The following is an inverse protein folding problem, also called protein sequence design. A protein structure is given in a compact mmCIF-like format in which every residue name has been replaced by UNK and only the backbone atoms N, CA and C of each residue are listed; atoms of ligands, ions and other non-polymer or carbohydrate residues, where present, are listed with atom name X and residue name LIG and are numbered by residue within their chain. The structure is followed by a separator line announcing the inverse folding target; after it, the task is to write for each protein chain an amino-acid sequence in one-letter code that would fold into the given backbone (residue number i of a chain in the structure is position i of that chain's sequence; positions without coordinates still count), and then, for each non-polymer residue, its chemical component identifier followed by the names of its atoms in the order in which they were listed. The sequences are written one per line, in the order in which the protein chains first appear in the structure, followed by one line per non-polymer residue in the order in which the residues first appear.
data_IF_773699468932
#
_entry.id   IF_773699468932
#
_cell.length_a   1.000
_cell.length_b   1.000
_cell.length_c   1.000
_cell.angle_alpha   90.00
_cell.angle_beta   90.00
_cell.angle_gamma   90.00
#
_symmetry.space_group_name_H-M   'P 1'
#
loop_
_entity.id
_entity.type
_entity.pdbx_description
1 polymer ?
#
# COMPACT_ATOMS: atom_id res chain seq x y z
N UNK A 1 15.27 -5.19 3.73
CA UNK A 1 15.57 -4.68 5.09
C UNK A 1 17.19 -4.19 4.65
N UNK A 2 17.16 -3.14 5.31
CA UNK A 2 18.57 -2.83 5.36
C UNK A 2 18.67 -1.75 6.93
N UNK A 3 20.25 -2.56 7.37
CA UNK A 3 20.31 -1.70 8.46
C UNK A 3 21.42 -1.00 8.64
N UNK A 4 21.58 0.20 9.39
CA UNK A 4 22.82 1.14 8.80
C UNK A 4 23.25 1.28 10.40
N UNK A 5 24.55 1.07 10.74
CA UNK A 5 24.73 1.56 11.40
C UNK A 5 26.27 2.78 11.33
N UNK A 6 26.88 3.75 12.09
CA UNK A 6 27.94 4.71 12.04
C UNK A 6 27.15 5.92 13.18
N UNK A 7 27.81 6.92 12.48
CA UNK A 7 28.33 7.73 13.67
C UNK A 7 26.83 8.92 13.76
N UNK A 8 25.68 8.35 12.52
CA UNK A 8 24.67 9.06 12.75
C UNK A 8 23.04 8.10 13.31
N UNK A 9 23.49 6.97 14.34
CA UNK A 9 22.93 6.29 15.14
C UNK A 9 22.49 4.91 14.06
N UNK A 10 21.76 4.41 15.23
CA UNK A 10 21.24 2.82 14.25
C UNK A 10 19.63 3.47 13.70
N UNK A 11 20.00 2.96 12.19
CA UNK A 11 18.74 3.06 11.53
C UNK A 11 18.19 1.85 10.68
N UNK A 12 17.06 1.79 10.52
CA UNK A 12 16.48 0.13 10.06
C UNK A 12 15.49 0.73 9.08
N UNK A 13 15.54 0.31 7.73
CA UNK A 13 14.94 0.62 6.64
C UNK A 13 14.27 -0.26 6.40
N UNK A 14 12.76 -0.83 6.50
CA UNK A 14 12.28 -2.40 5.86
C UNK A 14 11.85 -2.48 4.67
N UNK A 15 12.15 -1.46 3.52
CA UNK A 15 11.51 -1.53 2.70
C UNK A 15 10.06 -1.96 2.43
N UNK A 16 9.67 -2.30 1.24
CA UNK A 16 8.47 -3.11 1.02
C UNK A 16 8.37 -4.65 1.68
N UNK A 17 7.20 -4.71 2.92
CA UNK A 17 7.71 -6.37 3.39
C UNK A 17 6.75 -6.47 3.95
N UNK A 18 6.45 -7.89 4.29
CA UNK A 18 5.27 -8.22 5.01
C UNK A 18 5.67 -9.41 6.52
N UNK A 19 5.48 -9.27 7.62
CA UNK A 19 5.65 -9.47 8.74
C UNK A 19 4.83 -10.47 9.33
N UNK A 20 5.04 -11.82 8.82
CA UNK A 20 4.05 -12.72 9.43
C UNK A 20 4.23 -13.38 10.53
N UNK A 21 3.60 -13.88 11.34
CA UNK A 21 3.28 -14.21 12.71
C UNK A 21 3.72 -15.45 13.30
N UNK A 22 3.46 -16.43 12.00
CA UNK A 22 2.82 -18.06 12.90
C UNK A 22 3.58 -19.14 11.90
N UNK A 23 4.56 -18.91 10.84
CA UNK A 23 6.09 -19.98 10.28
C UNK A 23 6.97 -19.80 10.37
N UNK A 24 7.93 -20.87 10.31
CA UNK A 24 9.01 -20.76 10.42
C UNK A 24 10.23 -19.74 10.03
N UNK A 25 9.44 -19.69 8.83
CA UNK A 25 10.57 -18.98 7.99
C UNK A 25 10.36 -17.10 8.70
N UNK A 26 9.01 -16.99 9.23
CA UNK A 26 9.31 -15.73 9.81
C UNK A 26 10.08 -15.90 11.14
N UNK A 27 9.59 -17.05 12.00
CA UNK A 27 10.16 -17.25 12.97
C UNK A 27 12.05 -17.35 12.43
N UNK A 28 12.63 -17.19 12.12
CA UNK A 28 13.62 -17.62 11.71
C UNK A 28 14.15 -16.05 11.11
N UNK A 29 13.60 -15.15 10.45
CA UNK A 29 13.54 -14.26 9.87
C UNK A 29 13.72 -13.18 11.14
N UNK A 30 12.47 -13.17 12.41
CA UNK A 30 12.40 -12.29 13.57
C UNK A 30 13.40 -12.79 14.16
N UNK A 31 13.99 -13.63 14.86
CA UNK A 31 15.13 -13.82 15.32
C UNK A 31 16.34 -13.58 14.59
N UNK A 32 16.83 -13.61 12.94
CA UNK A 32 17.88 -13.12 12.45
C UNK A 32 17.93 -11.23 12.47
N UNK A 33 16.81 -10.65 12.35
CA UNK A 33 16.68 -9.42 12.68
C UNK A 33 17.16 -9.03 14.30
N UNK A 34 16.72 -9.75 15.06
CA UNK A 34 17.10 -9.67 16.89
C UNK A 34 19.01 -9.64 16.66
N UNK A 35 18.83 -10.93 16.22
CA UNK A 35 20.41 -11.11 16.39
C UNK A 35 21.50 -10.07 15.39
N UNK A 36 20.89 -9.37 14.26
CA UNK A 36 21.43 -8.64 13.85
C UNK A 36 21.16 -7.25 14.34
N UNK A 37 20.05 -7.49 14.97
CA UNK A 37 20.36 -5.56 15.97
C UNK A 37 21.23 -5.82 17.32
N UNK A 38 21.78 -7.56 17.55
CA UNK A 38 22.63 -7.16 18.95
C UNK A 38 22.41 -6.47 20.39
N UNK A 39 20.79 -5.96 20.75
CA UNK A 39 20.42 -5.15 21.37
C UNK A 39 20.70 -3.88 21.13
N UNK A 40 21.04 -3.61 20.12
CA UNK A 40 20.81 -1.84 19.66
C UNK A 40 19.51 -0.97 19.80
N UNK A 41 19.34 -0.17 20.14
CA UNK A 41 18.20 0.63 19.96
C UNK A 41 18.33 1.15 18.16
N UNK A 42 16.77 0.91 17.93
CA UNK A 42 16.74 1.58 16.65
C UNK A 42 16.32 3.07 16.85
N UNK A 43 17.20 4.27 16.29
CA UNK A 43 17.48 5.33 16.68
C UNK A 43 15.98 5.67 15.66
N UNK A 44 16.01 5.33 14.13
CA UNK A 44 14.88 5.81 13.13
C UNK A 44 14.28 4.38 12.14
N UNK A 45 13.41 4.26 12.82
CA UNK A 45 12.56 3.02 11.57
C UNK A 45 12.15 3.63 10.97
N UNK A 46 12.71 3.63 9.53
CA UNK A 46 11.75 4.02 7.99
C UNK A 46 10.80 2.52 7.72
N UNK A 47 9.69 3.38 8.13
CA UNK A 47 8.42 2.05 8.05
C UNK A 47 7.70 1.60 6.71
N UNK A 48 7.47 0.80 5.90
CA UNK A 48 6.24 0.63 5.21
C UNK A 48 5.28 0.47 5.78
N UNK A 49 4.32 1.63 5.31
CA UNK A 49 3.15 1.89 6.34
C UNK A 49 1.94 1.25 4.94
N UNK A 50 2.11 0.79 3.92
CA UNK A 50 1.08 0.16 3.00
C UNK A 50 -0.11 -0.14 3.59
N UNK A 51 -0.61 -0.47 4.45
CA UNK A 51 -1.67 -0.74 5.54
C UNK A 51 -1.87 -0.59 6.68
N UNK A 52 -1.37 0.86 6.76
CA UNK A 52 -0.97 1.27 8.44
C UNK A 52 -2.16 1.53 9.18
N UNK A 53 -3.13 0.92 8.71
CA UNK A 53 -5.00 1.21 9.75
C UNK A 53 -5.30 0.23 10.50
N UNK A 54 -5.75 0.05 11.36
CA UNK A 54 -6.48 -0.47 12.31
C UNK A 54 -7.36 -1.82 11.65
N UNK A 55 -8.45 -1.30 10.96
CA UNK A 55 -9.46 -1.61 10.42
C UNK A 55 -8.91 -2.81 8.94
N UNK A 56 -7.67 -3.25 8.37
CA UNK A 56 -6.47 -3.50 7.68
C UNK A 56 -6.18 -5.31 8.34
N UNK A 57 -6.68 -6.25 8.72
CA UNK A 57 -6.19 -7.13 8.98
C UNK A 57 -6.53 -8.37 7.86
N UNK A 58 -5.45 -8.57 7.54
CA UNK A 58 -5.50 -10.01 6.76
C UNK A 58 -5.38 -11.37 7.10
N UNK A 59 -5.43 -12.31 6.22
CA UNK A 59 -5.57 -13.63 6.74
C UNK A 59 -3.63 -14.14 6.38
N UNK A 60 -3.52 -15.41 7.15
CA UNK A 60 -2.09 -15.71 7.10
C UNK A 60 -2.25 -15.30 5.49
N UNK A 61 -0.77 -15.95 5.09
CA UNK A 61 -0.66 -16.13 3.21
C UNK A 61 -1.29 -17.57 2.34
N UNK A 62 -0.47 -18.59 3.41
CA UNK A 62 -0.82 -19.61 3.44
C UNK A 62 -2.14 -19.55 3.21
N UNK A 63 -3.06 -19.45 4.22
CA UNK A 63 -4.64 -19.34 4.57
C UNK A 63 -5.54 -19.05 3.07
N UNK A 64 -4.97 -17.35 2.56
CA UNK A 64 -5.18 -17.44 0.78
C UNK A 64 -4.96 -18.08 0.46
N UNK A 65 -3.71 -18.48 0.13
CA UNK A 65 -3.29 -19.20 -1.26
C UNK A 65 -4.44 -20.44 -1.62
N UNK A 66 -4.85 -21.51 -0.06
CA UNK A 66 -5.77 -22.36 0.22
C UNK A 66 -6.86 -22.34 -0.29
N UNK A 67 -7.45 -20.77 0.03
CA UNK A 67 -8.75 -20.82 -0.54
C UNK A 67 -8.73 -20.53 -1.86
N UNK A 68 -7.78 -19.61 -2.91
CA UNK A 68 -7.59 -19.14 -4.03
C UNK A 68 -7.64 -21.35 -4.50
N UNK A 69 -6.76 -22.43 -4.28
CA UNK A 69 -6.93 -23.17 -4.48
C UNK A 69 -8.50 -23.83 -4.47
N UNK A 70 -9.01 -24.05 -3.50
CA UNK A 70 -10.27 -24.53 -3.16
C UNK A 70 -11.60 -24.19 -4.34
N UNK A 71 -11.28 -22.43 -4.52
CA UNK A 71 -12.04 -21.67 -5.39
C UNK A 71 -11.79 -22.94 -6.49
N UNK A 72 -10.51 -23.16 -7.38
CA UNK A 72 -10.00 -23.47 -8.75
C UNK A 72 -10.67 -24.89 -8.87
N UNK A 73 -10.13 -25.77 -7.80
CA UNK A 73 -10.92 -26.87 -7.72
C UNK A 73 -12.16 -26.89 -8.04
N UNK A 74 -13.00 -25.80 -7.22
CA UNK A 74 -14.60 -25.88 -7.32
C UNK A 74 -14.95 -25.40 -8.93
N UNK A 75 -14.40 -25.15 -9.82
CA UNK A 75 -14.91 -24.61 -11.26
C UNK A 75 -13.96 -25.52 -12.04
N UNK A 76 -13.74 -26.81 -11.99
CA UNK A 76 -12.97 -27.70 -12.92
C UNK A 76 -12.78 -27.55 -14.29
N UNK A 77 -14.24 -27.41 -14.98
CA UNK A 77 -14.29 -26.85 -16.24
C UNK A 77 -14.08 -25.45 -16.49
N UNK A 78 -13.27 -24.89 -16.17
CA UNK A 78 -13.18 -23.27 -16.43
C UNK A 78 -11.73 -23.03 -16.06
N UNK A 79 -11.24 -22.19 -17.27
CA UNK A 79 -9.94 -21.68 -17.61
C UNK A 79 -10.06 -20.51 -16.17
N UNK A 80 -8.74 -20.68 -15.93
CA UNK A 80 -8.44 -19.66 -14.39
C UNK A 80 -7.32 -18.70 -15.13
N UNK A 81 -7.54 -17.04 -14.59
CA UNK A 81 -6.51 -16.27 -14.84
C UNK A 81 -6.30 -15.55 -13.78
N UNK A 82 -5.22 -15.83 -13.48
CA UNK A 82 -4.60 -15.37 -12.12
C UNK A 82 -3.89 -13.78 -12.49
N UNK A 83 -4.29 -12.51 -12.01
CA UNK A 83 -3.93 -11.31 -12.32
C UNK A 83 -2.91 -11.02 -11.26
N UNK A 84 -1.53 -10.83 -11.67
CA UNK A 84 -0.58 -10.60 -10.71
C UNK A 84 0.29 -9.70 -11.39
N UNK A 85 1.24 -9.26 -10.43
CA UNK A 85 2.59 -7.95 -10.52
C UNK A 85 3.44 -8.63 -11.19
N UNK A 86 4.30 -7.58 -11.62
CA UNK A 86 5.68 -7.93 -12.60
C UNK A 86 6.61 -9.21 -11.73
N UNK A 87 6.14 -8.61 -10.76
CA UNK A 87 7.41 -9.55 -9.24
C UNK A 87 6.56 -9.24 -8.14
N UNK A 88 6.89 -10.42 -7.52
CA UNK A 88 6.08 -11.40 -5.95
C UNK A 88 4.79 -12.11 -6.60
N UNK A 89 4.89 -12.60 -5.19
CA UNK A 89 3.72 -13.95 -5.42
C UNK A 89 4.21 -15.04 -5.88
N UNK A 90 5.70 -15.28 -6.14
CA UNK A 90 6.12 -16.91 -6.72
C UNK A 90 5.52 -17.62 -5.93
N UNK A 91 5.38 -17.49 -4.26
CA UNK A 91 5.06 -18.80 -3.57
C UNK A 91 4.05 -18.80 -3.84
N UNK A 92 3.15 -17.66 -3.92
CA UNK A 92 1.59 -18.22 -4.34
C UNK A 92 1.42 -19.29 -5.21
N UNK A 93 2.31 -18.94 -6.19
CA UNK A 93 2.14 -19.91 -7.79
C UNK A 93 2.28 -20.86 -7.43
N UNK A 94 3.60 -21.35 -6.82
CA UNK A 94 4.02 -22.32 -6.11
C UNK A 94 3.46 -23.14 -5.53
N UNK A 95 2.39 -22.34 -4.83
CA UNK A 95 1.85 -23.36 -3.81
C UNK A 95 0.56 -23.85 -4.61
N UNK A 96 0.10 -23.18 -5.47
CA UNK A 96 -1.39 -23.33 -6.36
C UNK A 96 -0.35 -24.42 -7.28
N UNK A 97 0.20 -24.44 -7.89
CA UNK A 97 0.77 -25.36 -8.93
C UNK A 97 1.05 -26.83 -8.06
N UNK A 98 1.36 -26.46 -6.49
CA UNK A 98 1.83 -27.87 -5.96
C UNK A 98 0.55 -28.67 -5.53
N UNK A 99 -0.46 -27.61 -5.18
CA UNK A 99 -1.90 -28.37 -4.53
C UNK A 99 -2.70 -28.78 -6.01
N UNK A 100 -1.99 -28.38 -7.02
CA UNK A 100 -3.37 -28.90 -7.76
C UNK A 100 -2.73 -29.89 -8.56
N UNK A 101 -1.27 -30.22 -8.67
CA UNK A 101 -0.41 -30.80 -9.16
C UNK A 101 -0.59 -30.54 -10.94
N UNK A 102 -0.29 -29.44 -11.28
CA UNK A 102 -0.55 -28.81 -12.66
C UNK A 102 0.70 -27.48 -12.72
N UNK A 103 1.01 -27.86 -14.06
CA UNK A 103 2.32 -26.17 -14.63
C UNK A 103 1.22 -25.46 -14.22
N UNK A 104 2.09 -23.79 -14.05
CA UNK A 104 1.17 -22.91 -14.25
C UNK A 104 2.28 -21.45 -15.56
N UNK A 105 0.84 -21.61 -16.54
CA UNK A 105 0.98 -20.86 -17.04
C UNK A 105 1.65 -19.41 -17.01
N UNK A 106 3.02 -18.80 -17.44
CA UNK A 106 3.36 -17.33 -17.55
C UNK A 106 3.59 -16.72 -19.00
N UNK A 107 3.97 -15.61 -18.57
CA UNK A 107 4.54 -14.90 -20.23
C UNK A 107 6.24 -15.27 -20.12
N UNK A 108 6.59 -15.12 -21.66
CA UNK A 108 8.05 -15.43 -21.36
C UNK A 108 8.96 -14.62 -20.87
N UNK A 109 8.88 -13.34 -20.65
CA UNK A 109 9.57 -12.78 -19.39
C UNK A 109 9.49 -12.96 -18.31
N UNK A 110 8.36 -13.57 -17.54
CA UNK A 110 8.26 -13.67 -16.29
C UNK A 110 8.44 -15.14 -16.03
N UNK A 111 8.08 -16.36 -17.40
CA UNK A 111 9.70 -17.28 -17.08
C UNK A 111 10.85 -17.29 -16.81
N UNK A 112 11.17 -16.60 -17.60
CA UNK A 112 12.92 -16.46 -17.51
C UNK A 112 12.97 -15.67 -15.99
N UNK A 113 12.44 -14.84 -15.18
CA UNK A 113 12.42 -13.84 -14.00
C UNK A 113 12.82 -15.59 -12.82
N UNK A 114 10.97 -16.49 -13.27
CA UNK A 114 11.05 -17.71 -12.48
C UNK A 114 12.38 -18.40 -12.43
N UNK A 115 13.22 -18.80 -13.99
CA UNK A 115 14.27 -19.09 -13.79
C UNK A 115 15.50 -18.74 -12.65
N UNK A 116 15.67 -17.23 -12.74
CA UNK A 116 16.81 -16.65 -12.52
C UNK A 116 16.37 -16.88 -10.81
N UNK A 117 15.26 -16.90 -10.09
CA UNK A 117 14.88 -16.84 -8.91
C UNK A 117 14.87 -18.00 -8.31
N UNK A 118 15.35 -19.41 -9.03
CA UNK A 118 15.54 -20.68 -8.91
C UNK A 118 14.35 -21.06 -7.68
N UNK A 119 12.97 -20.30 -7.87
CA UNK A 119 11.98 -21.19 -7.45
C UNK A 119 11.24 -22.25 -7.56
N UNK A 120 11.68 -22.91 -8.44
CA UNK A 120 10.86 -24.27 -9.01
C UNK A 120 11.83 -25.12 -8.77
N UNK A 121 12.90 -25.58 -8.18
CA UNK A 121 14.46 -26.32 -8.44
C UNK A 121 14.17 -27.29 -9.32
N UNK A 122 14.44 -26.63 -10.58
CA UNK A 122 14.44 -27.40 -11.87
C UNK A 122 13.34 -28.40 -12.05
N UNK A 123 12.29 -28.21 -10.99
CA UNK A 123 10.95 -29.52 -11.67
C UNK A 123 10.14 -28.17 -12.92
N UNK A 124 10.53 -27.63 -13.52
CA UNK A 124 9.72 -27.14 -14.55
C UNK A 124 8.39 -26.77 -14.33
N UNK A 125 7.84 -26.46 -12.99
CA UNK A 125 6.80 -26.34 -12.24
C UNK A 125 5.44 -25.03 -13.57
N UNK A 126 6.77 -23.82 -14.37
CA UNK A 126 6.12 -22.67 -14.94
C UNK A 126 6.16 -22.95 -16.35
N UNK A 127 5.39 -22.91 -16.97
CA UNK A 127 5.30 -23.16 -18.46
C UNK A 127 5.02 -21.69 -19.55
N UNK A 128 4.98 -22.04 -21.15
CA UNK A 128 4.47 -20.94 -21.48
C UNK A 128 3.75 -21.39 -22.62
N UNK A 129 3.27 -22.55 -22.44
CA UNK A 129 2.36 -23.41 -23.37
C UNK A 129 1.77 -23.27 -22.62
N UNK A 130 0.22 -22.82 -22.80
CA UNK A 130 -0.68 -23.14 -22.79
C UNK A 130 -2.14 -24.32 -22.82
N UNK A 131 -1.58 -25.11 -24.01
CA UNK A 131 -1.60 -26.64 -24.27
C UNK A 131 -1.58 -27.54 -22.58
N UNK A 132 -0.76 -27.05 -22.10
CA UNK A 132 -0.38 -28.00 -20.64
C UNK A 132 -1.07 -27.37 -19.42
N UNK A 133 -1.49 -26.75 -19.60
CA UNK A 133 -2.49 -25.97 -18.05
C UNK A 133 -3.15 -25.04 -18.63
N UNK A 134 -4.82 -25.26 -17.55
CA UNK A 134 -5.73 -24.18 -17.61
C UNK A 134 -5.58 -23.23 -16.67
N UNK A 135 -4.67 -22.97 -16.36
CA UNK A 135 -4.03 -22.30 -14.98
C UNK A 135 -2.54 -20.82 -15.18
N UNK A 136 -3.21 -20.42 -15.69
CA UNK A 136 -2.36 -18.96 -16.31
C UNK A 136 -2.18 -17.48 -15.61
N UNK A 137 -1.10 -17.08 -15.20
CA UNK A 137 -1.15 -15.76 -14.36
C UNK A 137 -0.32 -15.29 -15.28
N UNK A 138 -1.24 -13.86 -15.44
CA UNK A 138 -1.13 -12.83 -16.64
C UNK A 138 -0.65 -11.50 -15.38
N UNK A 139 -0.14 -10.64 -16.34
CA UNK A 139 0.21 -9.46 -15.74
C UNK A 139 -1.00 -8.74 -15.42
N UNK A 140 -1.42 -7.96 -14.21
CA UNK A 140 -2.50 -7.72 -13.81
C UNK A 140 -3.36 -6.94 -14.26
N UNK A 141 -2.69 -6.09 -15.09
CA UNK A 141 -3.81 -5.05 -16.35
C UNK A 141 -4.53 -5.77 -17.28
N UNK A 142 -3.93 -7.26 -17.30
CA UNK A 142 -4.52 -8.30 -18.34
C UNK A 142 -5.57 -8.92 -17.71
N UNK A 143 -6.33 -8.83 -16.33
CA UNK A 143 -7.16 -9.27 -16.16
C UNK A 143 -8.13 -8.30 -15.83
N UNK A 144 -9.17 -7.72 -16.49
CA UNK A 144 -10.29 -6.65 -16.33
C UNK A 144 -11.75 -7.27 -16.87
N UNK A 145 -12.50 -6.91 -17.08
CA UNK A 145 -13.95 -7.11 -17.15
C UNK A 145 -14.08 -7.65 -18.89
N UNK A 146 -13.43 -6.43 -19.50
CA UNK A 146 -13.56 -7.09 -20.80
C UNK A 146 -12.69 -7.97 -21.57
N UNK A 147 -11.93 -8.33 -20.93
CA UNK A 147 -10.89 -9.52 -21.83
C UNK A 147 -11.57 -10.75 -20.35
N UNK A 148 -12.25 -10.60 -19.33
CA UNK A 148 -12.74 -11.56 -18.72
C UNK A 148 -14.16 -12.18 -19.65
N UNK A 149 -14.75 -11.24 -20.21
CA UNK A 149 -15.78 -11.42 -21.03
C UNK A 149 -15.70 -12.09 -22.54
N UNK A 150 -14.20 -11.45 -22.79
CA UNK A 150 -14.18 -11.92 -24.68
C UNK A 150 -13.50 -13.13 -24.24
N UNK A 151 -12.82 -13.92 -22.86
CA UNK A 151 -12.32 -15.40 -22.83
C UNK A 151 -13.42 -16.22 -22.43
N UNK A 152 -14.92 -15.92 -22.02
CA UNK A 152 -15.87 -16.19 -21.78
C UNK A 152 -16.65 -16.40 -22.99
N UNK A 153 -16.14 -15.66 -23.97
CA UNK A 153 -16.89 -16.24 -25.47
C UNK A 153 -16.47 -17.74 -26.10
N UNK A 154 -15.43 -17.83 -25.48
CA UNK A 154 -14.47 -18.56 -26.00
C UNK A 154 -14.69 -20.49 -24.80
N UNK A 155 -14.54 -20.04 -23.86
CA UNK A 155 -14.84 -21.10 -22.89
C UNK A 155 -14.96 -20.35 -21.40
N UNK A 156 -15.85 -21.08 -20.68
CA UNK A 156 -15.91 -20.82 -19.63
C UNK A 156 -14.41 -20.23 -18.49
N UNK A 157 -14.70 -19.31 -18.19
CA UNK A 157 -13.02 -18.36 -17.55
C UNK A 157 -13.38 -17.71 -16.39
N UNK A 158 -12.80 -18.07 -15.48
CA UNK A 158 -12.79 -17.55 -14.05
C UNK A 158 -11.54 -16.60 -14.13
N UNK A 159 -11.35 -15.34 -13.27
CA UNK A 159 -10.39 -14.46 -12.88
C UNK A 159 -10.50 -14.10 -11.49
N UNK A 160 -8.85 -14.18 -10.74
CA UNK A 160 -8.94 -14.40 -9.71
C UNK A 160 -7.65 -13.07 -9.52
N UNK A 161 -8.05 -12.11 -8.52
CA UNK A 161 -6.84 -11.07 -8.29
C UNK A 161 -6.63 -11.50 -6.80
N UNK A 162 -5.41 -11.88 -6.25
CA UNK A 162 -4.82 -11.54 -5.23
C UNK A 162 -4.33 -10.50 -5.14
N UNK A 163 -4.85 -9.80 -4.06
CA UNK A 163 -4.55 -8.65 -3.60
C UNK A 163 -5.61 -7.93 -2.62
N UNK A 164 -4.67 -6.88 -1.97
CA UNK A 164 -5.51 -5.97 -0.57
C UNK A 164 -6.42 -5.19 -1.21
N UNK A 165 -5.68 -4.89 -1.99
CA UNK A 165 -6.29 -2.86 -2.68
C UNK A 165 -7.53 -3.22 -3.26
N UNK A 166 -7.43 -4.30 -4.18
CA UNK A 166 -9.21 -4.49 -4.47
C UNK A 166 -9.95 -5.09 -3.40
N UNK A 167 -9.58 -5.69 -2.72
CA UNK A 167 -10.55 -5.68 -1.51
C UNK A 167 -11.11 -5.23 -0.10
N UNK A 168 -10.03 -3.77 -0.56
CA UNK A 168 -11.03 -2.43 0.25
C UNK A 168 -11.85 -1.27 -0.52
N UNK A 169 -11.78 -1.53 -1.91
CA UNK A 169 -12.36 -1.01 -2.40
C UNK A 169 -13.96 -1.39 -2.90
N UNK A 170 -14.29 -2.65 -2.87
CA UNK A 170 -15.54 -3.31 -2.80
C UNK A 170 -15.81 -2.80 -1.34
N UNK A 171 -15.22 -2.76 -0.08
CA UNK A 171 -15.96 -2.89 1.14
C UNK A 171 -16.58 -1.12 1.67
N UNK A 172 -15.63 -0.32 0.52
CA UNK A 172 -16.31 0.93 0.61
C UNK A 172 -17.24 1.35 -0.35
N UNK A 173 -18.25 0.53 -1.37
CA UNK A 173 -18.86 0.31 -2.19
C UNK A 173 -19.98 -0.01 -1.03
N UNK A 174 -20.59 -0.58 -0.10
CA UNK A 174 -21.11 -0.97 0.32
C UNK A 174 -22.28 -0.14 1.52
N UNK A 175 -21.65 0.92 1.61
CA UNK A 175 -22.62 2.30 1.90
C UNK A 175 -23.09 3.01 1.00
N UNK A 176 -23.45 3.27 -0.57
CA UNK A 176 -24.40 4.29 -1.08
C UNK A 176 -25.34 3.22 -2.18
N UNK A 177 -26.23 3.23 -1.28
CA UNK A 177 -27.49 3.11 -1.70
C UNK A 177 -27.86 3.98 -2.14
N UNK A 178 -27.70 5.43 -3.46
CA UNK A 178 -28.46 6.12 -3.63
C UNK A 178 -29.41 5.69 -4.50
N UNK A 179 -30.43 5.12 -4.81
CA UNK A 179 -31.65 5.40 -6.08
C UNK A 179 -31.31 7.19 -6.17
N UNK A 180 -31.59 7.47 -7.23
CA UNK A 180 -31.82 8.29 -7.76
C UNK A 180 -31.16 9.20 -8.74
N UNK A 181 -32.19 9.08 -10.47
CA UNK A 181 -31.49 9.41 -11.50
C UNK A 181 -31.45 11.36 -11.32
N UNK A 182 -30.05 12.07 -12.39
CA UNK A 182 -30.21 13.36 -12.26
C UNK A 182 -29.06 13.96 -12.26
N UNK A 183 -28.75 15.00 -13.61
CA UNK A 183 -27.41 15.18 -13.91
C UNK A 183 -26.75 16.24 -12.85
N UNK A 184 -25.42 16.89 -13.28
CA UNK A 184 -24.55 17.90 -12.79
C UNK A 184 -25.06 18.74 -12.18
N UNK A 185 -23.93 19.46 -11.48
CA UNK A 185 -23.73 20.77 -11.21
C UNK A 185 -22.55 20.44 -9.55
N UNK A 186 -21.69 21.52 -10.03
CA UNK A 186 -20.80 21.38 -9.25
C UNK A 186 -21.12 22.38 -7.50
N UNK A 187 -20.89 22.18 -6.78
CA UNK A 187 -20.66 23.26 -5.16
C UNK A 187 -19.42 23.10 -4.44
N UNK A 188 -19.02 23.62 -3.82
CA UNK A 188 -17.80 23.58 -3.43
C UNK A 188 -18.23 23.96 -1.61
N UNK A 189 -18.23 22.95 -0.43
CA UNK A 189 -18.35 23.16 0.67
C UNK A 189 -17.54 23.08 1.34
N UNK A 190 -16.72 24.16 2.38
CA UNK A 190 -15.64 24.37 3.00
C UNK A 190 -17.07 23.74 4.39
N UNK A 191 -16.44 23.04 5.39
CA UNK A 191 -17.14 23.42 7.08
C UNK A 191 -16.81 22.48 7.66
N UNK A 192 -16.26 22.54 9.01
CA UNK A 192 -16.37 21.86 9.85
C UNK A 192 -17.11 20.43 10.68
N UNK A 193 -16.54 19.55 10.92
CA UNK A 193 -17.84 18.90 11.89
C UNK A 193 -16.89 17.64 11.77
N UNK A 194 -16.57 17.52 13.52
CA UNK A 194 -16.61 16.90 14.48
C UNK A 194 -17.43 15.46 14.33
N UNK A 195 -17.31 14.54 13.87
CA UNK A 195 -18.32 12.99 13.44
C UNK A 195 -17.90 12.03 13.40
N UNK A 196 -17.99 11.07 14.29
CA UNK A 196 -18.15 9.69 14.44
C UNK A 196 -16.94 9.23 13.35
N UNK A 197 -15.73 8.58 13.61
CA UNK A 197 -14.34 7.54 13.59
C UNK A 197 -15.70 6.35 12.90
N UNK A 198 -16.50 6.39 11.84
CA UNK A 198 -17.34 4.88 11.74
C UNK A 198 -16.09 3.76 11.57
N UNK A 199 -15.81 3.42 12.84
CA UNK A 199 -15.06 1.91 12.50
C UNK A 199 -15.62 0.95 11.46
N UNK A 200 -15.25 1.31 10.06
CA UNK A 200 -14.77 -0.34 9.27
C UNK A 200 -14.70 -1.25 9.46
N UNK A 201 -15.47 -2.30 10.15
CA UNK A 201 -14.93 -3.31 10.44
C UNK A 201 -14.95 -4.25 9.44
N UNK A 202 -13.82 -4.54 9.01
CA UNK A 202 -13.54 -5.31 7.30
C UNK A 202 -13.98 -6.57 8.02
N UNK A 203 -14.80 -7.60 8.48
CA UNK A 203 -15.05 -8.57 8.59
C UNK A 203 -14.90 -9.51 7.65
N UNK A 204 -13.51 -10.08 7.07
CA UNK A 204 -13.02 -11.27 5.83
C UNK A 204 -13.70 -12.38 6.27
N UNK A 205 -15.14 -12.75 5.73
CA UNK A 205 -15.79 -14.48 5.54
C UNK A 205 -14.70 -15.06 4.67
N UNK A 206 -13.74 -15.80 5.21
CA UNK A 206 -12.90 -17.38 4.71
C UNK A 206 -14.50 -17.84 3.17
N UNK A 207 -15.84 -18.13 3.52
CA UNK A 207 -16.97 -18.60 2.57
C UNK A 207 -17.70 -18.00 1.78
N UNK A 208 -17.07 -16.25 1.93
CA UNK A 208 -17.54 -15.71 0.81
C UNK A 208 -16.31 -14.54 0.14
N UNK A 209 -15.35 -15.30 -0.78
CA UNK A 209 -14.05 -13.97 -1.13
C UNK A 209 -15.50 -13.09 -2.10
N UNK A 210 -15.24 -11.51 -1.99
CA UNK A 210 -15.37 -10.72 -2.61
C UNK A 210 -15.15 -11.01 -3.80
N UNK A 211 -16.36 -10.57 -4.78
CA UNK A 211 -16.35 -10.99 -6.32
C UNK A 211 -15.50 -9.24 -7.01
N UNK A 212 -14.76 -9.51 -7.86
CA UNK A 212 -14.57 -8.50 -8.76
C UNK A 212 -15.45 -7.62 -9.21
N UNK A 213 -16.21 -8.44 -10.09
CA UNK A 213 -17.37 -7.90 -10.78
C UNK A 213 -18.30 -8.76 -10.26
N UNK A 214 -19.87 -8.33 -11.28
CA UNK A 214 -21.09 -9.39 -10.61
C UNK A 214 -21.36 -10.77 -11.30
N UNK A 215 -19.89 -11.15 -12.30
CA UNK A 215 -19.92 -12.34 -12.85
C UNK A 215 -18.26 -13.07 -12.62
N UNK A 216 -18.17 -14.44 -12.21
CA UNK A 216 -16.72 -14.97 -12.49
C UNK A 216 -15.49 -14.79 -12.38
N UNK A 217 -15.40 -13.37 -11.27
CA UNK A 217 -14.28 -12.70 -10.80
C UNK A 217 -14.29 -12.71 -9.36
N UNK A 218 -13.00 -12.98 -8.40
CA UNK A 218 -12.84 -13.11 -7.27
C UNK A 218 -11.89 -12.25 -6.91
N UNK A 219 -11.52 -11.36 -5.89
CA UNK A 219 -10.53 -11.07 -5.25
C UNK A 219 -10.24 -11.62 -4.15
N UNK A 220 -9.12 -12.15 -3.60
CA UNK A 220 -9.05 -12.60 -2.42
C UNK A 220 -7.38 -11.90 -2.00
N UNK A 221 -7.49 -11.49 -0.43
CA UNK A 221 -6.32 -10.40 -0.03
C UNK A 221 -5.15 -11.20 0.48
N UNK A 222 -4.74 -11.77 -0.47
CA UNK A 222 -2.92 -11.98 -0.93
C UNK A 222 -2.40 -11.03 -0.86
N UNK A 223 -1.36 -10.82 -0.01
CA UNK A 223 -0.73 -9.55 0.15
C UNK A 223 0.41 -10.05 0.38
N UNK A 224 1.74 -9.02 -0.06
CA UNK A 224 3.34 -9.19 0.65
C UNK A 224 3.87 -8.12 0.82
N UNK A 225 2.72 -7.24 1.71
CA UNK A 225 2.97 -6.30 2.73
C UNK A 225 2.25 -6.54 3.77
N UNK A 226 2.51 -6.34 5.24
CA UNK A 226 2.34 -6.05 6.38
C UNK A 226 1.04 -5.74 6.72
N UNK A 227 0.25 -6.62 7.64
CA UNK A 227 -0.99 -6.30 7.54
C UNK A 227 -0.72 -5.18 9.58
N UNK A 228 -2.05 -4.58 9.53
CA UNK A 228 -2.24 -3.69 10.73
C UNK A 228 -1.07 -4.31 12.08
N UNK A 229 -2.25 -6.09 12.39
CA UNK A 229 -1.71 -6.19 13.45
C UNK A 229 0.15 -7.08 13.43
N UNK A 230 0.04 -7.54 12.04
CA UNK A 230 1.65 -7.60 11.94
C UNK A 230 2.76 -6.42 11.61
N UNK A 231 2.12 -5.20 11.36
CA UNK A 231 3.02 -3.84 12.06
C UNK A 231 3.29 -3.24 13.71
N UNK A 232 2.02 -3.98 14.56
CA UNK A 232 2.04 -4.09 15.50
C UNK A 232 3.10 -4.57 16.22
N UNK A 233 3.15 -5.91 16.19
CA UNK A 233 3.93 -7.03 16.42
C UNK A 233 5.51 -6.37 16.08
N UNK A 234 5.73 -6.29 15.28
CA UNK A 234 6.84 -5.77 14.70
C UNK A 234 7.50 -4.32 14.88
N UNK A 235 6.33 -3.18 15.51
CA UNK A 235 6.87 -2.19 16.34
C UNK A 235 7.16 -2.27 17.78
N UNK A 236 6.29 -3.41 18.67
CA UNK A 236 6.70 -3.67 19.42
C UNK A 236 8.12 -4.86 19.78
N UNK A 237 8.23 -5.88 18.56
CA UNK A 237 9.92 -6.78 18.89
C UNK A 237 10.99 -5.52 18.14
N UNK A 238 10.56 -4.27 17.43
CA UNK A 238 12.15 -3.69 17.00
C UNK A 238 11.88 -2.76 17.95
N UNK A 239 11.01 -1.71 18.94
CA UNK A 239 11.14 -0.32 19.80
C UNK A 239 11.73 0.48 19.62
N UNK A 240 11.50 1.00 18.04
CA UNK A 240 12.66 1.64 17.85
C UNK A 240 12.07 3.59 18.63
N UNK A 241 13.23 4.52 18.68
CA UNK A 241 13.36 5.76 19.18
C UNK A 241 12.42 6.57 18.34
N UNK A 242 12.56 6.54 16.91
CA UNK A 242 11.19 7.06 15.53
C UNK A 242 10.88 6.42 15.06
N UNK A 243 9.64 6.31 14.64
CA UNK A 243 9.00 6.02 13.28
C UNK A 243 8.70 6.95 12.30
N UNK A 244 9.70 6.46 10.76
CA UNK A 244 8.85 7.27 9.76
C UNK A 244 8.34 6.76 8.54
N UNK A 245 7.07 6.97 8.22
CA UNK A 245 6.40 6.08 7.29
C UNK A 245 7.22 6.11 5.71
N UNK A 246 7.04 5.40 4.69
CA UNK A 246 8.25 5.51 3.90
C UNK A 246 6.96 5.44 2.54
N UNK A 247 6.07 5.08 2.51
CA UNK A 247 4.92 4.96 1.71
C UNK A 247 4.24 6.52 1.92
N UNK A 248 4.08 7.36 0.37
CA UNK A 248 3.70 8.63 1.16
C UNK A 248 2.13 9.24 0.85
N UNK A 249 1.70 8.41 -0.09
CA UNK A 249 -0.15 8.28 -0.66
C UNK A 249 0.26 6.67 -0.49
N UNK A 250 -0.75 6.10 -0.04
CA UNK A 250 -2.04 4.94 -0.29
C UNK A 250 -3.51 5.41 0.31
N UNK A 251 -4.56 3.78 -0.29
CA UNK A 251 -5.84 4.79 -0.35
C UNK A 251 -6.21 4.55 1.35
N UNK A 252 -5.57 4.27 2.00
CA UNK A 252 -5.22 4.15 3.64
C UNK A 252 -4.03 5.00 4.07
N UNK A 253 -3.76 5.76 3.62
CA UNK A 253 -2.53 6.58 4.15
C UNK A 253 -2.90 7.13 5.70
N UNK A 254 -2.13 6.37 6.52
CA UNK A 254 -1.71 6.85 8.11
C UNK A 254 -0.44 7.67 8.28
N UNK A 255 0.00 8.22 8.61
CA UNK A 255 1.63 8.25 9.48
C UNK A 255 1.30 7.46 10.73
N UNK A 256 2.13 6.28 10.43
CA UNK A 256 2.26 5.74 11.43
C UNK A 256 2.69 5.97 13.42
N UNK A 257 3.18 6.91 13.06
CA UNK A 257 3.43 8.02 14.58
C UNK A 257 1.98 8.25 15.41
N UNK A 258 1.10 8.31 14.61
CA UNK A 258 0.03 8.33 15.05
C UNK A 258 -0.59 7.19 15.76
N UNK A 259 -0.13 5.99 15.60
CA UNK A 259 -0.67 4.39 15.77
C UNK A 259 0.31 4.20 16.95
N UNK A 260 1.90 4.05 16.36
CA UNK A 260 2.51 3.18 17.31
C UNK A 260 3.86 4.16 17.92
N UNK A 261 3.25 5.79 18.17
CA UNK A 261 4.28 6.42 18.92
C UNK A 261 4.34 5.94 20.43
N UNK A 262 3.34 5.55 20.79
CA UNK A 262 3.26 4.94 22.45
C UNK A 262 4.28 3.85 22.28
N UNK A 263 4.54 3.01 20.74
CA UNK A 263 5.27 2.07 21.28
C UNK A 263 7.27 2.34 20.89
N UNK A 264 7.35 3.75 20.86
CA UNK A 264 8.58 4.08 20.18
C UNK A 264 9.50 4.43 21.70
N UNK A 265 10.73 4.18 21.93
CA UNK A 265 11.13 4.48 23.50
C UNK A 265 10.80 6.10 23.72
N UNK A 266 10.99 6.04 24.94
CA UNK A 266 10.66 7.28 25.83
C UNK A 266 12.10 8.21 25.50
N UNK A 267 12.11 9.36 25.04
CA UNK A 267 12.70 10.53 25.60
C UNK A 267 12.03 10.73 26.68
N UNK A 268 12.65 10.71 27.69
CA UNK A 268 12.38 11.70 28.62
C UNK A 268 13.13 12.86 28.20
N UNK A 269 12.32 13.60 27.68
CA UNK A 269 12.56 14.96 27.28
C UNK A 269 11.45 15.72 27.74
N UNK A 270 11.65 15.94 29.39
CA UNK A 270 10.64 17.39 29.74
C UNK A 270 10.19 17.84 29.33
N UNK A 271 9.00 18.07 29.81
CA UNK A 271 8.25 19.57 29.31
C UNK A 271 8.48 21.08 30.29
N UNK A 272 9.54 21.29 29.13
CA UNK A 272 9.56 22.59 29.77
C UNK A 272 9.05 23.46 28.59
N UNK A 273 7.20 23.25 28.62
CA UNK A 273 6.91 25.07 28.17
C UNK A 273 7.22 26.30 29.58
N UNK A 274 7.46 26.99 28.70
CA UNK A 274 7.78 28.16 29.76
C UNK A 274 6.76 28.17 30.68
N UNK A 275 6.32 27.72 31.86
CA UNK A 275 5.17 29.44 32.39
C UNK A 275 5.59 30.40 32.27
N UNK A 276 4.87 31.41 31.67
CA UNK A 276 4.66 32.61 31.55
C UNK A 276 4.16 32.69 33.02
N UNK A 277 4.91 33.68 33.77
CA UNK A 277 4.49 33.91 35.29
C UNK A 277 2.92 34.77 34.52
N UNK A 278 1.88 34.64 35.07
CA UNK A 278 0.82 35.71 34.44
C UNK A 278 0.82 36.72 36.08
N UNK A 279 1.60 37.64 36.32
CA UNK A 279 1.76 38.61 36.95
C UNK A 279 0.62 39.77 36.60
N UNK A 280 -0.59 39.91 37.15
CA UNK A 280 -1.51 40.96 37.48
C UNK A 280 -1.89 42.18 36.46
N UNK A 281 -2.92 42.45 37.06
CA UNK A 281 -3.72 43.91 36.72
C UNK A 281 -4.84 43.62 35.89
N UNK A 282 -6.10 43.40 36.25
CA UNK A 282 -7.46 44.28 35.54
C UNK A 282 -7.90 45.47 35.28
N UNK A 283 -8.47 46.32 34.64
CA UNK A 283 -8.87 47.52 33.91
C UNK A 283 -8.84 48.70 35.07
N UNK A 284 -8.27 49.69 34.81
CA UNK A 284 -9.64 50.75 35.65
C UNK A 284 -9.00 52.06 34.47
N UNK A 285 -9.93 52.24 33.57
CA UNK A 285 -10.00 53.34 32.65
C UNK A 285 -9.94 54.83 33.68
N UNK A 286 -10.03 55.70 32.94
CA UNK A 286 -8.83 56.95 32.18
C UNK A 286 -8.82 58.64 32.85
N UNK A 287 -8.22 59.30 32.40
CA UNK A 287 -8.21 61.01 32.69
C UNK A 287 -6.90 61.81 31.78
N UNK A 288 -7.13 62.13 30.52
CA UNK A 288 -6.41 63.49 30.71
C UNK A 288 -5.50 64.09 30.65
N UNK A 289 -5.06 64.61 29.76
CA UNK A 289 -4.08 65.81 29.09
C UNK A 289 -3.33 66.44 30.05
N UNK A 290 -1.77 66.59 28.79
CA UNK A 290 -0.88 67.36 29.13
C UNK A 290 -0.23 67.76 27.67
N UNK A 291 -0.39 69.50 27.41
CA UNK A 291 -0.05 69.59 26.02
C UNK A 291 1.58 70.07 26.40
N UNK A 292 1.78 69.94 24.92
CA UNK A 292 3.34 71.06 24.62
C UNK A 292 4.07 70.77 24.69
N UNK A 293 5.32 71.01 23.97
CA UNK A 293 5.59 71.33 22.28
C UNK A 293 7.50 71.27 22.36
N UNK A 294 7.30 71.18 21.02
CA UNK A 294 9.03 71.45 20.66
C UNK A 294 10.00 71.29 19.85
N UNK A 295 10.16 70.98 18.31
CA UNK A 295 11.21 70.76 17.97
C UNK A 295 12.11 70.46 18.15
N UNK A 296 13.26 69.40 17.51
CA UNK A 296 14.52 70.03 16.83
C UNK A 296 14.67 68.17 15.91
N UNK A 297 14.85 68.45 14.45
CA UNK A 297 15.58 67.94 13.65
C UNK A 297 16.52 69.26 12.96
N UNK A 298 17.37 68.82 12.37
CA UNK A 298 18.00 67.65 11.66
C UNK A 298 19.43 67.30 11.74
N UNK A 299 20.27 66.58 11.07
CA UNK A 299 21.05 66.07 9.85
C UNK A 299 21.31 64.84 9.64
N UNK A 300 21.31 64.28 8.24
CA UNK A 300 21.62 64.12 7.08
C UNK A 300 22.44 62.48 6.84
N UNK A 301 21.99 61.50 6.39
CA UNK A 301 21.65 60.11 5.67
C UNK A 301 23.44 60.31 5.08
N UNK A 302 23.78 58.67 4.79
CA UNK A 302 23.07 58.30 3.95
C UNK A 302 23.19 56.26 3.94
N UNK A 303 22.63 55.90 2.91
CA UNK A 303 23.27 54.70 2.38
C UNK A 303 21.22 53.31 2.85
N UNK A 304 20.79 53.33 1.45
CA UNK A 304 21.11 52.01 0.64
C UNK A 304 20.83 50.94 1.32
N UNK A 305 20.15 49.87 1.23
CA UNK A 305 19.12 49.53 -0.19
C UNK A 305 18.10 48.22 0.15
N UNK A 306 17.27 48.26 -0.41
CA UNK A 306 15.59 47.30 -0.51
C UNK A 306 16.30 45.98 -0.76
N UNK A 307 16.13 45.14 -0.21
CA UNK A 307 15.74 44.17 -0.82
C UNK A 307 14.75 43.31 -0.54
N UNK A 308 14.26 42.50 -1.63
CA UNK A 308 12.97 42.06 -2.02
C UNK A 308 12.29 41.31 -1.33
N UNK A 309 10.83 40.98 -1.24
CA UNK A 309 9.88 39.69 -1.12
C UNK A 309 9.95 38.90 -1.73
N UNK A 310 10.35 38.06 -1.09
CA UNK A 310 10.45 36.15 -2.24
C UNK A 310 9.66 35.86 -1.85
N UNK A 311 8.57 35.81 -3.50
CA UNK A 311 7.52 35.67 -3.96
C UNK A 311 7.11 33.94 -3.60
N UNK A 312 6.85 33.32 -3.04
CA UNK A 312 6.37 31.90 -2.79
C UNK A 312 5.80 30.93 -4.18
N UNK A 313 6.26 30.62 -5.00
CA UNK A 313 6.08 29.91 -6.25
C UNK A 313 5.49 28.91 -5.64
N UNK A 314 4.09 28.94 -5.71
CA UNK A 314 3.35 28.08 -5.45
C UNK A 314 3.54 26.64 -6.70
N UNK A 315 4.63 26.01 -6.60
CA UNK A 315 4.25 24.71 -7.18
C UNK A 315 3.42 23.72 -7.29
N UNK A 316 2.22 23.84 -8.02
CA UNK A 316 1.13 22.77 -8.22
C UNK A 316 1.60 21.92 -8.87
N UNK A 317 1.16 20.48 -8.14
CA UNK A 317 2.52 19.45 -8.22
C UNK A 317 1.18 18.23 -9.20
N UNK A 318 1.17 18.41 -10.10
CA UNK A 318 0.16 16.74 -11.00
C UNK A 318 0.71 15.50 -10.38
N UNK A 319 0.67 14.98 -9.11
CA UNK A 319 1.24 13.72 -8.96
C UNK A 319 0.37 12.65 -9.57
N UNK A 320 -1.04 12.71 -9.81
CA UNK A 320 -1.87 11.99 -10.14
C UNK A 320 -1.98 11.48 -11.53
N UNK A 321 -1.24 12.59 -12.23
CA UNK A 321 -1.44 12.22 -13.62
C UNK A 321 0.40 11.31 -13.88
N UNK A 322 1.31 11.44 -13.15
CA UNK A 322 2.72 11.13 -13.64
C UNK A 322 2.20 9.47 -13.22
N UNK A 323 1.74 9.40 -12.26
CA UNK A 323 1.36 7.71 -11.99
C UNK A 323 1.04 7.36 -12.78
N UNK A 324 -0.36 7.63 -13.71
CA UNK A 324 -1.13 7.20 -14.61
C UNK A 324 0.11 7.24 -15.91
N UNK A 325 0.79 8.34 -16.31
CA UNK A 325 1.78 7.93 -17.37
C UNK A 325 2.78 6.82 -17.50
N UNK A 326 3.17 6.68 -16.06
CA UNK A 326 4.57 5.87 -15.95
C UNK A 326 3.69 4.29 -15.69
N UNK A 327 2.30 4.07 -15.04
CA UNK A 327 1.85 2.92 -16.00
C UNK A 327 1.34 2.60 -17.11
N UNK A 328 0.74 3.86 -18.02
CA UNK A 328 0.95 3.56 -19.32
C UNK A 328 2.10 3.51 -20.13
N UNK A 329 3.41 3.55 -20.07
CA UNK A 329 4.39 3.65 -20.27
C UNK A 329 5.00 2.32 -20.37
N UNK A 330 4.66 1.46 -19.24
CA UNK A 330 4.78 0.35 -18.85
C UNK A 330 3.80 -0.68 -19.82
N UNK A 331 2.72 -0.43 -20.21
CA UNK A 331 1.61 -1.03 -20.97
C UNK A 331 2.27 -1.25 -22.11
N UNK A 332 3.08 -0.49 -22.54
CA UNK A 332 3.65 -0.50 -24.56
C UNK A 332 4.98 -1.07 -24.12
N UNK A 333 5.37 -1.40 -23.12
CA UNK A 333 7.21 -1.95 -23.23
C UNK A 333 6.78 -3.43 -22.36
N UNK A 334 5.89 -3.68 -21.72
CA UNK A 334 5.58 -5.32 -21.45
C UNK A 334 4.90 -6.04 -22.32
N UNK A 335 5.19 -6.55 -23.19
CA UNK A 335 4.07 -7.10 -24.35
C UNK A 335 3.31 -8.19 -23.91
N UNK A 336 2.67 -8.54 -22.72
CA UNK A 336 2.04 -9.77 -22.80
C UNK A 336 0.47 -9.14 -22.93
N UNK A 337 0.12 -9.16 -23.88
CA UNK A 337 -1.76 -9.32 -23.72
C UNK A 337 -2.12 -10.46 -23.70
N UNK A 338 -3.79 -10.76 -23.35
CA UNK A 338 -4.02 -12.40 -23.24
C UNK A 338 -4.61 -12.37 -24.79
N UNK A 339 -3.47 -13.26 -25.84
CA UNK A 339 -3.94 -13.60 -27.07
C UNK A 339 -3.74 -15.13 -27.07
N UNK A 340 -5.00 -15.14 -28.01
CA UNK A 340 -5.13 -16.70 -28.17
C UNK A 340 -3.85 -17.65 -29.09
N UNK A 341 -3.65 -19.13 -28.95
CA UNK A 341 -2.87 -19.68 -29.88
C UNK A 341 -3.52 -19.89 -31.12
N UNK A 342 -2.98 -18.97 -32.17
CA UNK A 342 -2.58 -19.71 -33.65
C UNK A 342 -2.07 -21.09 -33.80
N UNK A 343 -2.44 -22.25 -34.34
CA UNK A 343 -2.87 -21.69 -35.88
C UNK A 343 -3.89 -23.65 -35.55
N UNK A 344 -5.07 -23.82 -36.40
CA UNK A 344 -5.73 -25.41 -36.94
C UNK A 344 -5.15 -26.60 -36.80
N UNK A 345 -5.09 -27.23 -36.57
CA UNK A 345 -4.54 -28.99 -37.44
C UNK A 345 -4.87 -29.11 -38.51
N UNK A 346 -3.82 -29.29 -39.49
CA UNK A 346 -4.12 -29.57 -41.20
C UNK A 346 -4.94 -30.98 -40.85
N UNK A 347 -6.30 -30.76 -41.34
CA UNK A 347 -6.93 -32.11 -41.83
C UNK A 347 -6.41 -32.62 -42.99
N UNK A 348 -6.05 -33.85 -43.09
CA UNK A 348 -5.80 -35.44 -44.17
C UNK A 348 -5.22 -34.65 -44.99
#
# INVERSE_FOLDING_TARGET
MFLFRGDLGCRLYTGDFRWELGCDKARAAKKALLDALAGDTVDVLYLDNSYCHPSLNFPPRRVVAQQIVDLIRAHPDHEVILGIDTLGKEDLLLYIARALQTKIWVWPQRLLTMHLLGIDDNREIFTTQTSLTRVRAVPRYGLSIESLEALNTVCPTIGIMPSGNTWLWRNSEGKSKFSGKGPAKSTKCKGRGRGAVGTIEMNYDPSSPPKLFEKDSYTLPYTDHACFAELEDFMQTVRPSTVVGIVSSSYCYVNPRGHFGHLCGDEACSDKTPVKNGGHAGNSTPVKNGRHAGNSTPKRRPGASKAPRRRMVKISSPTLYRSRAIMMKRRYSCGAKIVEPEEPIPVS
#
